data_IF_903288739346
#
_entry.id   IF_903288739346
#
_cell.length_a   1.000
_cell.length_b   1.000
_cell.length_c   1.000
_cell.angle_alpha   90.00
_cell.angle_beta   90.00
_cell.angle_gamma   90.00
#
_symmetry.space_group_name_H-M   'P 1'
#
loop_
_entity.id
_entity.type
_entity.pdbx_description
1 polymer ?
#
# COMPACT_ATOMS: atom_id res chain seq x y z
N UNK A 1 1.32 -15.11 -10.18
CA UNK A 1 1.25 -14.34 -11.70
C UNK A 1 2.16 -14.65 -12.84
N UNK A 2 3.46 -15.31 -12.46
CA UNK A 2 4.67 -15.56 -13.44
C UNK A 2 3.74 -17.22 -14.09
N UNK A 3 3.60 -17.92 -13.29
CA UNK A 3 3.05 -19.05 -13.44
C UNK A 3 1.41 -18.85 -14.52
N UNK A 4 0.65 -18.08 -14.17
CA UNK A 4 -0.89 -17.45 -14.72
C UNK A 4 -0.30 -17.10 -16.30
N UNK A 5 0.71 -15.87 -15.96
CA UNK A 5 1.23 -15.55 -17.64
C UNK A 5 1.74 -16.25 -18.38
N UNK A 6 2.50 -17.54 -18.00
CA UNK A 6 3.36 -18.27 -19.00
C UNK A 6 1.95 -19.20 -19.58
N UNK A 7 0.79 -19.56 -18.86
CA UNK A 7 -0.35 -20.58 -19.56
C UNK A 7 -1.40 -19.59 -20.01
N UNK A 8 -1.20 -18.24 -20.55
CA UNK A 8 -1.86 -16.94 -21.01
C UNK A 8 -3.35 -17.12 -20.31
N UNK A 9 -3.17 -17.39 -19.10
CA UNK A 9 -4.60 -17.62 -18.33
C UNK A 9 -4.73 -16.40 -17.34
N UNK A 10 -4.06 -15.33 -17.62
CA UNK A 10 -3.99 -14.27 -17.00
C UNK A 10 -5.18 -13.70 -17.14
N UNK A 11 -5.62 -12.94 -17.89
CA UNK A 11 -7.17 -12.11 -18.29
C UNK A 11 -8.42 -13.25 -17.87
N UNK A 12 -8.31 -14.33 -17.77
CA UNK A 12 -8.83 -15.20 -17.11
C UNK A 12 -9.32 -15.61 -15.18
N UNK A 13 -7.82 -15.55 -14.75
CA UNK A 13 -7.94 -15.66 -13.94
C UNK A 13 -8.27 -13.82 -12.76
N UNK A 14 -7.96 -13.14 -13.51
CA UNK A 14 -8.32 -11.76 -13.16
C UNK A 14 -9.60 -11.13 -13.15
N UNK A 15 -10.47 -12.11 -14.19
CA UNK A 15 -11.98 -11.98 -14.02
C UNK A 15 -12.66 -12.39 -13.05
N UNK A 16 -12.13 -13.45 -12.55
CA UNK A 16 -12.93 -14.55 -10.99
C UNK A 16 -12.01 -14.28 -10.11
N UNK A 17 -10.71 -13.66 -9.96
CA UNK A 17 -10.02 -13.14 -8.70
C UNK A 17 -10.28 -11.50 -8.72
N UNK A 18 -10.49 -10.54 -7.21
CA UNK A 18 -10.19 -9.52 -7.56
C UNK A 18 -9.01 -8.60 -7.07
N UNK A 19 -8.16 -9.70 -6.49
CA UNK A 19 -6.96 -9.26 -5.86
C UNK A 19 -6.38 -9.91 -4.88
N UNK A 20 -5.55 -9.85 -3.98
CA UNK A 20 -4.49 -10.37 -3.49
C UNK A 20 -4.42 -10.12 -2.13
N UNK A 21 -4.73 -10.41 -1.13
CA UNK A 21 -4.35 -9.54 0.63
C UNK A 21 -3.40 -10.01 1.25
N UNK A 22 -2.38 -9.56 1.76
CA UNK A 22 -1.26 -10.23 2.34
C UNK A 22 -2.01 -9.50 3.79
N UNK A 23 -1.84 -11.06 4.61
CA UNK A 23 -2.77 -11.46 6.03
C UNK A 23 -1.46 -11.00 6.95
N UNK A 24 -0.15 -11.01 6.50
CA UNK A 24 0.52 -10.15 7.75
C UNK A 24 0.96 -8.99 8.55
N UNK A 25 0.49 -8.38 7.75
CA UNK A 25 0.43 -6.84 8.39
C UNK A 25 -0.57 -7.19 9.17
N UNK A 26 -1.79 -7.74 8.93
CA UNK A 26 -3.19 -7.44 9.71
C UNK A 26 -2.78 -8.48 10.98
N UNK A 27 -2.30 -10.24 10.74
CA UNK A 27 -1.80 -10.90 11.96
C UNK A 27 -0.96 -9.55 12.69
N UNK A 28 0.17 -8.83 12.45
CA UNK A 28 1.19 -8.38 13.18
C UNK A 28 0.25 -7.06 14.16
N UNK A 29 -0.54 -6.62 13.32
CA UNK A 29 -1.18 -5.84 14.16
C UNK A 29 -2.63 -6.09 15.66
N UNK A 30 -2.95 -7.81 15.36
CA UNK A 30 -3.76 -8.15 16.12
C UNK A 30 -2.43 -8.51 17.08
N UNK A 31 -1.41 -9.50 16.83
CA UNK A 31 -0.92 -10.14 17.84
C UNK A 31 0.76 -8.77 18.24
N UNK A 32 0.44 -7.92 18.02
CA UNK A 32 2.13 -7.01 18.43
C UNK A 32 3.23 -7.72 18.69
N UNK A 33 3.25 -9.00 17.89
CA UNK A 33 4.77 -9.62 18.63
C UNK A 33 5.75 -8.67 17.95
N UNK A 34 7.16 -8.52 18.46
CA UNK A 34 8.31 -7.90 17.68
C UNK A 34 8.98 -9.94 18.20
N UNK A 35 10.70 -9.05 16.81
CA UNK A 35 11.18 -10.21 16.90
C UNK A 35 11.43 -10.87 15.64
N UNK A 36 12.30 -11.62 15.17
CA UNK A 36 12.43 -11.99 13.89
C UNK A 36 11.73 -13.55 14.11
N UNK A 37 11.37 -14.11 13.28
CA UNK A 37 10.63 -14.88 13.16
C UNK A 37 9.43 -14.88 13.80
N UNK A 38 8.67 -14.46 14.90
CA UNK A 38 7.69 -14.64 15.94
C UNK A 38 6.29 -14.54 14.81
N UNK A 39 6.33 -13.91 13.53
CA UNK A 39 4.98 -13.97 13.04
C UNK A 39 5.05 -14.86 12.03
N UNK A 40 6.34 -16.34 12.16
CA UNK A 40 5.99 -17.63 11.10
C UNK A 40 5.01 -18.21 11.06
N UNK A 41 4.11 -18.49 10.23
CA UNK A 41 3.29 -19.46 10.28
C UNK A 41 3.18 -20.71 11.17
N UNK A 42 4.39 -21.03 11.46
CA UNK A 42 4.66 -22.17 12.58
C UNK A 42 4.65 -21.63 13.52
N UNK A 43 5.49 -20.59 13.98
CA UNK A 43 5.80 -19.87 15.31
C UNK A 43 4.03 -19.31 16.12
N UNK A 44 3.46 -18.81 15.11
CA UNK A 44 1.89 -18.67 15.36
C UNK A 44 0.68 -19.50 15.29
N UNK A 45 1.23 -20.89 14.59
CA UNK A 45 0.54 -22.46 14.63
C UNK A 45 0.74 -22.67 16.38
N UNK A 46 2.20 -22.63 16.16
CA UNK A 46 2.46 -23.18 17.84
C UNK A 46 1.77 -22.47 19.43
N UNK A 47 1.72 -21.10 18.99
CA UNK A 47 1.54 -19.71 19.66
C UNK A 47 0.00 -19.77 20.22
N UNK A 48 -0.41 -20.49 18.60
CA UNK A 48 -2.56 -20.84 19.29
C UNK A 48 -2.79 -22.43 19.33
N UNK A 49 -1.85 -23.07 19.82
CA UNK A 49 -1.75 -24.71 20.10
C UNK A 49 -2.66 -25.36 18.17
N UNK A 50 -1.77 -24.41 17.60
CA UNK A 50 -2.39 -25.19 16.19
C UNK A 50 -1.52 -25.99 15.94
N UNK A 51 -1.84 -27.41 15.54
CA UNK A 51 -0.55 -28.27 14.89
C UNK A 51 -0.33 -27.96 13.62
N UNK A 52 1.08 -27.96 13.79
CA UNK A 52 2.54 -27.23 12.64
C UNK A 52 2.68 -28.86 11.90
N UNK A 53 2.64 -29.65 12.07
CA UNK A 53 3.48 -31.14 11.64
C UNK A 53 3.03 -31.15 10.53
N UNK A 54 3.29 -30.36 9.28
CA UNK A 54 2.91 -30.40 7.74
C UNK A 54 3.15 -28.95 7.42
N UNK A 55 3.53 -28.44 8.18
CA UNK A 55 4.16 -27.30 7.65
C UNK A 55 4.82 -27.35 6.24
N UNK A 56 5.18 -26.22 5.42
CA UNK A 56 4.92 -26.65 3.78
C UNK A 56 4.94 -27.63 2.88
N UNK A 57 3.49 -27.72 3.19
CA UNK A 57 2.25 -28.54 2.33
C UNK A 57 1.67 -27.47 2.38
N UNK A 58 1.26 -26.94 1.01
CA UNK A 58 0.57 -25.82 0.64
C UNK A 58 -1.30 -25.78 1.19
N UNK A 59 -1.82 -26.89 1.11
CA UNK A 59 -3.15 -27.22 1.94
C UNK A 59 -2.67 -27.09 3.43
N UNK A 60 -1.81 -27.45 3.84
CA UNK A 60 -2.07 -27.68 5.24
C UNK A 60 -1.84 -26.11 5.78
N UNK A 61 -0.99 -25.10 5.16
CA UNK A 61 -0.36 -24.09 5.28
C UNK A 61 -1.65 -23.32 5.03
N UNK A 62 -2.38 -23.17 4.20
CA UNK A 62 -3.52 -22.80 4.29
C UNK A 62 -5.01 -22.63 5.02
N UNK A 63 -4.88 -24.02 5.86
CA UNK A 63 -5.76 -24.72 6.72
C UNK A 63 -5.44 -23.94 8.17
N UNK A 64 -3.58 -24.03 8.30
CA UNK A 64 -3.33 -23.13 9.72
C UNK A 64 -3.52 -21.76 9.73
N UNK A 65 -3.36 -21.32 8.21
CA UNK A 65 -3.76 -19.19 8.14
C UNK A 65 -5.10 -19.38 8.32
N UNK A 66 -6.08 -20.18 8.06
CA UNK A 66 -7.23 -19.87 8.75
C UNK A 66 -7.75 -20.47 9.87
N UNK A 67 -7.07 -20.53 10.39
CA UNK A 67 -7.36 -20.99 12.10
C UNK A 67 -6.77 -20.07 12.76
N UNK A 68 -5.33 -19.46 12.01
CA UNK A 68 -5.02 -18.39 12.94
C UNK A 68 -5.87 -16.85 12.81
N UNK A 69 -6.15 -16.86 11.63
CA UNK A 69 -6.95 -15.96 11.32
C UNK A 69 -8.54 -15.83 12.13
N UNK A 70 -9.21 -16.52 12.40
CA UNK A 70 -10.41 -17.33 13.46
C UNK A 70 -9.63 -17.02 14.42
N UNK A 71 -8.64 -17.53 15.22
CA UNK A 71 -7.75 -16.80 16.73
C UNK A 71 -7.96 -15.58 16.55
N UNK A 72 -7.57 -14.70 15.62
CA UNK A 72 -7.01 -13.26 15.99
C UNK A 72 -8.50 -12.72 15.13
N UNK A 73 -9.57 -13.13 15.53
CA UNK A 73 -10.78 -11.99 14.89
C UNK A 73 -10.45 -11.87 13.74
N UNK A 74 -9.56 -11.88 12.74
CA UNK A 74 -9.15 -11.09 11.02
C UNK A 74 -10.27 -11.41 10.31
N UNK A 75 -11.62 -10.69 10.34
CA UNK A 75 -13.14 -10.95 9.85
C UNK A 75 -13.20 -10.43 7.95
N UNK A 76 -13.65 -10.84 7.40
CA UNK A 76 -13.98 -10.93 6.25
C UNK A 76 -13.39 -9.46 5.66
N UNK A 77 -14.36 -8.35 6.34
CA UNK A 77 -14.26 -7.05 6.21
C UNK A 77 -12.68 -6.18 5.90
N UNK A 78 -11.85 -7.27 6.87
CA UNK A 78 -10.35 -6.61 7.18
C UNK A 78 -9.65 -7.02 6.34
N UNK A 79 -9.77 -8.10 5.63
CA UNK A 79 -9.37 -8.62 4.44
C UNK A 79 -9.57 -8.18 3.18
N UNK A 80 -10.87 -7.63 2.75
CA UNK A 80 -10.98 -6.72 1.83
C UNK A 80 -10.27 -5.70 1.55
N UNK A 81 -10.59 -4.85 2.99
CA UNK A 81 -9.60 -3.35 3.19
C UNK A 81 -8.24 -3.65 2.61
N UNK A 82 -7.77 -4.71 3.22
CA UNK A 82 -5.85 -5.20 2.85
C UNK A 82 -5.77 -5.50 1.47
N UNK A 83 -6.85 -6.02 0.78
CA UNK A 83 -6.72 -6.28 -0.71
C UNK A 83 -5.67 -5.74 -1.72
N UNK A 84 -4.46 -6.17 -2.41
CA UNK A 84 -4.05 -5.62 -3.45
C UNK A 84 -4.83 -5.91 -5.07
N UNK A 85 -5.51 -5.36 -5.28
CA UNK A 85 -6.17 -5.33 -6.58
C UNK A 85 -5.07 -5.52 -7.53
N UNK A 86 -5.90 -5.71 -9.17
CA UNK A 86 -4.59 -6.21 -10.24
C UNK A 86 -4.57 -4.79 -10.47
N UNK A 87 -5.37 -4.03 -10.78
CA UNK A 87 -5.04 -2.34 -11.07
C UNK A 87 -4.09 -1.70 -10.24
N UNK A 88 -3.84 -1.74 -9.03
CA UNK A 88 -3.19 -0.98 -8.20
C UNK A 88 -1.95 -1.80 -8.38
N UNK A 89 -1.72 -3.46 -8.35
CA UNK A 89 0.02 -3.81 -8.54
C UNK A 89 -0.04 -3.69 -9.85
N UNK A 90 -0.39 -3.60 -10.92
CA UNK A 90 -0.02 -3.23 -12.59
C UNK A 90 0.56 -1.61 -11.92
N UNK A 91 -0.51 -0.51 -11.07
CA UNK A 91 0.53 0.67 -10.79
C UNK A 91 1.44 0.92 -10.17
N UNK A 92 1.81 -0.01 -9.11
CA UNK A 92 2.51 -0.15 -8.37
C UNK A 92 3.94 -0.69 -8.98
N UNK A 93 3.90 -2.17 -10.20
CA UNK A 93 5.18 -2.29 -10.77
C UNK A 93 5.34 -0.93 -11.98
N UNK A 94 4.88 -0.24 -12.42
CA UNK A 94 5.07 0.93 -13.44
C UNK A 94 5.20 2.49 -12.40
N UNK A 95 5.60 2.39 -11.04
CA UNK A 95 5.79 3.32 -10.37
C UNK A 95 7.52 3.85 -10.71
N UNK A 96 8.14 2.52 -11.23
CA UNK A 96 9.76 2.93 -10.82
C UNK A 96 10.09 4.23 -12.39
N UNK A 97 8.77 3.95 -13.65
CA UNK A 97 8.98 4.58 -14.42
C UNK A 97 8.35 5.67 -14.80
N UNK A 98 7.12 6.16 -13.72
CA UNK A 98 6.41 6.91 -13.28
C UNK A 98 7.17 7.74 -12.45
N UNK A 99 8.20 7.42 -11.84
CA UNK A 99 8.55 8.65 -10.68
C UNK A 99 9.25 9.63 -11.04
N UNK A 100 9.87 9.45 -12.23
CA UNK A 100 10.06 10.14 -12.86
C UNK A 100 9.59 11.75 -13.58
N UNK A 101 8.65 11.14 -13.64
CA UNK A 101 7.17 12.95 -13.74
C UNK A 101 7.35 13.88 -12.75
N UNK A 102 7.48 13.08 -11.43
CA UNK A 102 7.26 14.32 -10.30
C UNK A 102 9.28 14.27 -9.80
N UNK A 103 9.79 13.89 -10.79
CA UNK A 103 11.58 14.50 -10.33
C UNK A 103 11.86 16.36 -9.87
N UNK A 104 11.30 16.65 -10.24
CA UNK A 104 11.17 17.87 -9.82
C UNK A 104 10.90 18.65 -8.16
N UNK A 105 10.30 17.40 -7.66
CA UNK A 105 9.85 17.70 -6.49
C UNK A 105 11.45 16.69 -5.51
N UNK A 106 11.81 15.97 -6.34
CA UNK A 106 12.99 15.43 -5.68
C UNK A 106 13.34 16.02 -4.14
N UNK A 107 14.38 17.29 -4.01
CA UNK A 107 14.41 17.72 -3.32
C UNK A 107 14.01 18.49 -2.07
N UNK A 108 12.30 18.14 -2.30
CA UNK A 108 11.43 18.67 -1.23
C UNK A 108 10.61 17.18 -0.61
N UNK A 109 10.70 16.08 -0.91
CA UNK A 109 9.80 15.37 -0.81
C UNK A 109 10.83 13.56 -1.14
N UNK A 110 10.16 12.75 -0.05
CA UNK A 110 11.11 11.42 -0.45
C UNK A 110 10.26 10.91 -1.20
N UNK A 111 11.24 9.36 -2.21
CA UNK A 111 10.85 8.93 -2.90
C UNK A 111 9.71 8.24 -2.69
N UNK A 112 8.79 7.52 -0.93
CA UNK A 112 7.61 7.55 -0.60
C UNK A 112 6.18 7.82 -1.21
N UNK A 113 6.67 9.14 -0.66
CA UNK A 113 6.03 10.19 -1.01
C UNK A 113 5.26 10.49 -2.18
N UNK A 114 6.45 10.75 -3.79
CA UNK A 114 5.81 11.23 -4.78
C UNK A 114 5.58 9.75 -5.35
N UNK A 115 5.88 8.00 -4.47
CA UNK A 115 5.13 7.36 -4.83
C UNK A 115 3.80 7.21 -4.57
N UNK A 116 3.14 8.08 -4.02
CA UNK A 116 1.81 8.17 -3.27
C UNK A 116 0.90 8.99 -3.98
N UNK A 117 1.86 10.02 -4.64
CA UNK A 117 1.40 10.89 -5.60
C UNK A 117 0.91 10.38 -6.40
N UNK A 118 1.85 9.17 -7.25
CA UNK A 118 1.51 8.42 -8.31
C UNK A 118 0.65 7.56 -8.40
N UNK A 119 0.19 6.95 -7.25
CA UNK A 119 -0.69 6.19 -6.79
C UNK A 119 -2.23 6.66 -6.53
N UNK A 120 -1.96 7.95 -6.64
CA UNK A 120 -3.62 8.29 -6.39
C UNK A 120 -3.55 9.74 -7.65
N UNK A 121 -2.92 8.93 -8.82
CA UNK A 121 -3.03 9.99 -10.03
C UNK A 121 -2.62 11.67 -9.86
N UNK A 122 -2.00 12.03 -9.29
CA UNK A 122 -1.41 13.22 -8.83
C UNK A 122 0.02 13.55 -9.61
N UNK A 123 -0.53 14.81 -10.52
CA UNK A 123 0.48 15.04 -11.41
C UNK A 123 1.62 16.62 -10.67
N UNK A 124 2.47 16.63 -11.00
CA UNK A 124 2.96 18.09 -10.79
C UNK A 124 2.69 19.50 -11.41
N UNK A 125 1.75 19.29 -12.57
CA UNK A 125 0.95 20.51 -12.75
C UNK A 125 -0.44 20.55 -11.54
N UNK A 126 -1.17 19.64 -11.39
CA UNK A 126 -2.19 19.82 -10.23
C UNK A 126 -1.67 20.26 -9.02
N UNK A 127 -0.58 19.75 -8.63
CA UNK A 127 0.03 20.30 -7.45
C UNK A 127 0.68 21.55 -7.58
N UNK A 128 1.14 22.51 -8.66
CA UNK A 128 1.10 23.44 -9.14
C UNK A 128 0.26 24.31 -9.28
N UNK A 129 -1.13 23.80 -9.57
CA UNK A 129 -2.41 24.66 -9.76
C UNK A 129 -2.75 24.64 -8.43
N UNK A 130 -2.64 23.57 -7.37
CA UNK A 130 -3.68 23.93 -6.49
C UNK A 130 -2.70 24.38 -5.05
N UNK A 131 -1.42 24.87 -5.43
CA UNK A 131 -0.47 25.74 -4.82
C UNK A 131 -1.10 27.06 -5.25
N UNK A 132 -0.61 27.73 -6.14
CA UNK A 132 -1.54 29.13 -6.80
C UNK A 132 -2.75 29.48 -6.91
N UNK A 133 -3.87 28.60 -6.60
CA UNK A 133 -4.67 28.84 -6.12
C UNK A 133 -5.45 28.97 -4.84
N UNK A 134 -4.53 28.07 -3.81
CA UNK A 134 -4.58 27.95 -2.28
C UNK A 134 -3.48 27.73 -1.44
N UNK A 135 -2.13 27.96 -2.10
CA UNK A 135 -1.02 28.09 -1.42
C UNK A 135 -1.05 27.09 -0.42
N UNK A 136 -0.48 26.83 0.64
CA UNK A 136 -0.37 25.69 1.71
C UNK A 136 -1.54 24.87 1.55
N UNK A 137 -2.62 25.98 1.64
CA UNK A 137 -4.32 25.21 1.86
C UNK A 137 -4.48 24.25 0.89
N UNK A 138 -4.07 24.68 -0.49
CA UNK A 138 -4.51 24.10 -2.02
C UNK A 138 -3.90 22.97 -1.51
N UNK A 139 -3.05 22.81 -1.32
CA UNK A 139 -1.52 21.80 -0.74
C UNK A 139 -2.52 20.71 0.02
N UNK A 140 -2.61 21.28 1.24
CA UNK A 140 -3.04 20.01 2.15
C UNK A 140 -4.23 19.35 1.94
N UNK A 141 -5.22 20.12 0.93
CA UNK A 141 -6.72 19.55 0.23
C UNK A 141 -6.23 18.44 -0.89
N UNK A 142 -5.49 18.74 -1.87
CA UNK A 142 -5.22 17.99 -2.78
C UNK A 142 -4.27 16.67 -2.30
N UNK A 143 -3.08 16.99 -1.38
CA UNK A 143 -2.39 15.74 -0.94
C UNK A 143 -2.69 14.87 0.61
N UNK A 144 -3.91 15.59 1.24
CA UNK A 144 -4.26 14.94 2.29
C UNK A 144 -5.86 14.70 2.05
N UNK A 145 -6.71 14.65 0.49
CA UNK A 145 -7.34 13.81 0.30
C UNK A 145 -7.32 12.26 0.51
N UNK A 146 -8.56 12.11 1.24
CA UNK A 146 -8.92 10.21 1.84
C UNK A 146 -9.44 9.61 0.55
N UNK A 147 -8.88 8.55 -0.37
CA UNK A 147 -9.37 7.52 -0.67
C UNK A 147 -9.59 6.70 -0.09
N UNK A 148 -11.01 6.12 -0.29
CA UNK A 148 -11.51 5.10 0.42
C UNK A 148 -11.22 5.21 2.18
N UNK A 149 -11.19 6.21 2.55
CA UNK A 149 -11.17 6.46 4.30
C UNK A 149 -9.88 6.31 4.66
N UNK A 150 -8.45 6.33 3.38
CA UNK A 150 -7.50 6.59 3.88
C UNK A 150 -6.98 7.54 3.04
N UNK A 151 -5.64 7.98 3.68
CA UNK A 151 -5.43 9.35 3.50
C UNK A 151 -4.17 8.99 2.22
N UNK A 152 -4.32 9.45 0.80
CA UNK A 152 -3.69 8.98 -0.40
C UNK A 152 -2.65 8.92 -0.42
N UNK A 153 -1.70 10.58 0.05
CA UNK A 153 -0.60 11.56 0.06
C UNK A 153 -0.41 11.57 1.31
N UNK A 154 -0.57 12.71 2.23
CA UNK A 154 -0.28 12.92 3.47
C UNK A 154 -0.69 14.18 3.85
N UNK A 155 -1.03 14.23 5.24
CA UNK A 155 -1.60 15.34 5.73
C UNK A 155 -0.52 15.88 7.11
N UNK A 156 0.98 15.50 6.63
CA UNK A 156 2.19 15.91 7.43
C UNK A 156 2.25 17.21 6.95
N UNK A 157 2.34 18.24 8.23
CA UNK A 157 2.73 19.83 7.82
C UNK A 157 4.14 19.99 7.31
N UNK A 158 4.89 19.52 8.12
CA UNK A 158 6.65 19.55 7.76
C UNK A 158 6.71 19.35 6.32
N UNK A 159 6.03 18.09 5.18
CA UNK A 159 6.17 17.81 4.22
C UNK A 159 5.29 18.70 3.03
N UNK A 160 4.30 19.35 3.86
CA UNK A 160 3.29 20.22 3.22
C UNK A 160 4.12 21.34 3.00
N UNK A 161 4.76 22.16 4.02
CA UNK A 161 5.65 22.91 4.23
C UNK A 161 7.26 22.95 3.29
N UNK A 162 7.77 21.99 2.97
CA UNK A 162 8.58 21.93 2.31
C UNK A 162 8.31 21.56 0.82
N UNK A 163 7.07 21.42 0.51
CA UNK A 163 6.44 21.39 -1.19
C UNK A 163 5.76 23.62 -1.59
N UNK A 164 5.66 23.57 -0.31
CA UNK A 164 5.18 25.36 -0.54
C UNK A 164 6.77 25.74 -0.62
N UNK A 165 7.42 25.63 0.86
CA UNK A 165 8.84 26.80 0.41
C UNK A 165 9.47 26.18 -1.29
N UNK A 166 10.04 25.14 -1.96
CA UNK A 166 9.91 24.98 -2.94
C UNK A 166 8.88 25.42 -3.87
N UNK A 167 8.18 25.48 -4.03
CA UNK A 167 7.26 26.03 -5.17
C UNK A 167 6.99 28.09 -5.35
N UNK A 168 7.33 28.00 -3.84
CA UNK A 168 7.50 29.73 -3.43
C UNK A 168 8.69 30.04 -4.16
N UNK A 169 9.69 29.43 -4.41
CA UNK A 169 11.09 29.72 -4.80
C UNK A 169 11.25 29.64 -6.51
N UNK A 170 10.36 28.76 -6.68
CA UNK A 170 9.81 28.30 -8.27
C UNK A 170 9.53 29.90 -8.95
N UNK A 171 8.15 30.16 -8.69
CA UNK A 171 6.80 30.70 -9.04
C UNK A 171 7.88 32.32 -8.76
N UNK A 172 8.60 32.74 -7.87
CA UNK A 172 8.99 33.66 -7.95
C UNK A 172 8.55 34.81 -6.40
N UNK A 173 7.56 33.96 -6.05
CA UNK A 173 7.34 35.17 -4.52
C UNK A 173 7.77 34.74 -3.24
#
# INVERSE_FOLDING_TARGET
MVAAKKVYMENHFQSVVLGIADTLPLIKKCTKLKGKGANKLESLANKFGIEASQVHDAVHDVRILEKISKKLNIVYDNIVESTLTWGEAIKKKNLSVKIKSLEMLKNCTSIGIRQKMILSDITYDMILEAYKEGGIKGLSILLGNDENRRIAVTKNSKCLQKISNYLKTKLGY
#
